data_IF_713294275705
#
_entry.id   IF_713294275705
#
_cell.length_a   1.000
_cell.length_b   1.000
_cell.length_c   1.000
_cell.angle_alpha   90.00
_cell.angle_beta   90.00
_cell.angle_gamma   90.00
#
_symmetry.space_group_name_H-M   'P 1'
#
loop_
_entity.id
_entity.type
_entity.pdbx_description
1 polymer ?
#
# COMPACT_ATOMS: atom_id res chain seq x y z
N UNK A 1 -1.95 3.66 -3.98
CA UNK A 1 -0.61 3.47 -4.74
C UNK A 1 -0.43 2.26 -3.91
N UNK A 2 -0.17 0.74 -4.51
CA UNK A 2 0.34 -0.60 -3.91
C UNK A 2 2.09 -0.21 -4.36
N UNK A 3 3.14 -0.23 -3.51
CA UNK A 3 4.28 -0.01 -3.27
C UNK A 3 4.63 -1.69 -3.57
N UNK A 4 5.22 -2.60 -4.41
CA UNK A 4 5.98 -3.95 -3.86
C UNK A 4 6.67 -4.17 -4.82
N UNK A 5 7.87 -3.66 -3.82
CA UNK A 5 9.35 -4.44 -4.28
C UNK A 5 9.54 -5.17 -2.93
N UNK A 6 10.11 -6.35 -3.53
CA UNK A 6 10.46 -7.63 -2.81
C UNK A 6 11.75 -6.99 -1.36
N UNK A 7 12.25 -6.16 -1.75
CA UNK A 7 13.39 -5.50 -0.73
C UNK A 7 12.73 -4.45 0.51
N UNK A 8 12.77 -4.60 1.44
CA UNK A 8 12.74 -3.73 2.39
C UNK A 8 13.30 -2.41 2.42
N UNK A 9 13.24 -1.38 2.59
CA UNK A 9 13.90 0.04 1.87
C UNK A 9 13.82 0.47 1.07
N UNK A 10 13.08 0.24 -0.11
CA UNK A 10 13.04 1.09 -1.00
C UNK A 10 12.26 2.23 -1.09
N UNK A 11 11.83 2.93 0.10
CA UNK A 11 10.95 4.20 -0.14
C UNK A 11 9.62 3.80 -0.17
N UNK A 12 8.89 2.65 -0.18
CA UNK A 12 7.28 2.49 -0.27
C UNK A 12 6.72 3.15 0.76
N UNK A 13 6.39 3.51 2.14
CA UNK A 13 5.77 3.81 3.35
C UNK A 13 6.22 5.55 3.29
N UNK A 14 7.78 5.57 2.82
CA UNK A 14 8.20 7.23 2.51
C UNK A 14 7.29 7.85 1.62
N UNK A 15 7.18 6.88 0.15
CA UNK A 15 6.15 7.80 -0.83
C UNK A 15 4.93 7.63 -0.46
N UNK A 16 4.53 6.74 0.46
CA UNK A 16 2.92 7.24 0.64
C UNK A 16 2.64 8.29 1.38
N UNK A 17 3.00 8.40 2.25
CA UNK A 17 3.08 8.88 3.32
C UNK A 17 3.59 11.09 3.40
N UNK A 18 4.41 10.96 2.23
CA UNK A 18 4.85 12.11 2.02
C UNK A 18 3.73 12.48 0.44
N UNK A 19 3.52 11.66 -0.10
CA UNK A 19 2.63 12.03 -1.48
C UNK A 19 1.24 12.42 -0.79
N UNK A 20 0.48 11.86 0.21
CA UNK A 20 -0.71 12.17 1.28
C UNK A 20 -0.49 13.31 1.81
N UNK A 21 0.39 13.92 2.30
CA UNK A 21 0.95 14.66 2.78
C UNK A 21 0.63 16.34 1.82
N UNK A 22 1.71 15.62 0.35
CA UNK A 22 1.42 16.51 -0.59
C UNK A 22 0.24 16.97 -0.91
N UNK A 23 -0.72 15.87 -1.63
CA UNK A 23 -2.17 16.27 -2.11
C UNK A 23 -2.97 16.94 -0.65
N UNK A 24 -2.89 16.65 0.49
CA UNK A 24 -3.40 17.07 1.94
C UNK A 24 -3.04 18.57 2.10
N UNK A 25 -1.72 19.35 1.47
CA UNK A 25 -1.35 20.61 1.06
C UNK A 25 -2.16 21.24 0.25
N UNK A 26 -2.24 20.46 -1.03
CA UNK A 26 -3.04 20.65 -2.16
C UNK A 26 -4.87 20.84 -1.79
N UNK A 27 -5.07 20.76 -0.76
CA UNK A 27 -6.59 21.02 -0.39
C UNK A 27 -7.15 19.52 -0.71
N UNK A 28 -6.71 19.02 -1.07
CA UNK A 28 -7.33 16.80 -1.19
C UNK A 28 -7.76 16.44 0.15
N UNK A 29 -8.89 15.92 -0.25
CA UNK A 29 -9.11 14.49 1.13
C UNK A 29 -8.11 13.19 0.46
N UNK A 30 -7.88 12.95 1.42
CA UNK A 30 -6.57 11.55 1.46
C UNK A 30 -7.01 10.93 2.54
N UNK A 31 -7.12 9.53 2.29
CA UNK A 31 -7.08 8.29 2.97
C UNK A 31 -5.82 7.54 2.98
N UNK A 32 -5.15 7.46 3.48
CA UNK A 32 -3.78 6.02 3.67
C UNK A 32 -4.65 5.57 4.53
N UNK A 33 -4.23 4.13 3.87
CA UNK A 33 -4.29 2.88 4.14
C UNK A 33 -3.11 1.95 4.81
N UNK A 34 -2.68 1.58 5.49
CA UNK A 34 -1.52 0.57 6.21
C UNK A 34 -1.81 -0.77 6.00
N UNK A 35 -1.19 -1.19 5.12
CA UNK A 35 -1.30 -2.95 4.95
C UNK A 35 -0.52 -3.38 5.56
N UNK A 36 1.29 -2.89 5.66
CA UNK A 36 2.32 -3.63 6.81
C UNK A 36 2.05 -3.55 8.05
N UNK A 37 2.20 -4.92 7.90
CA UNK A 37 2.27 -5.45 9.63
C UNK A 37 3.47 -4.53 10.57
N UNK A 38 4.02 -3.95 9.85
CA UNK A 38 5.25 -3.16 11.34
C UNK A 38 4.56 -1.82 11.06
N UNK A 39 3.52 -1.39 10.47
CA UNK A 39 2.85 -0.18 10.76
C UNK A 39 3.62 1.24 10.61
N UNK A 40 4.26 1.07 9.97
CA UNK A 40 5.31 2.31 9.42
C UNK A 40 4.69 3.29 9.23
N UNK A 41 3.54 2.89 8.40
CA UNK A 41 2.59 4.72 7.93
C UNK A 41 1.84 5.07 8.93
N UNK A 42 1.74 4.06 9.72
CA UNK A 42 0.69 4.58 10.90
C UNK A 42 1.67 5.03 11.77
N UNK A 43 3.05 4.86 12.36
CA UNK A 43 3.80 5.49 12.88
C UNK A 43 4.40 7.03 12.34
N UNK A 44 4.10 6.93 11.20
CA UNK A 44 4.96 7.78 10.20
C UNK A 44 3.62 9.41 10.15
N UNK A 45 2.39 9.10 10.13
CA UNK A 45 1.39 9.66 10.25
C UNK A 45 0.76 10.19 11.88
N UNK A 46 1.83 9.76 12.84
CA UNK A 46 1.87 10.10 14.34
C UNK A 46 0.85 9.10 15.27
N UNK A 47 0.21 8.35 14.40
CA UNK A 47 -0.36 7.76 15.49
C UNK A 47 0.38 6.55 15.68
N UNK A 48 0.09 5.92 17.48
CA UNK A 48 0.57 5.29 18.54
C UNK A 48 -0.34 4.18 18.13
N UNK A 49 -0.15 2.41 19.01
CA UNK A 49 -1.09 1.58 19.08
C UNK A 49 -2.15 2.11 20.37
N UNK A 50 -1.94 2.84 21.01
CA UNK A 50 -2.69 3.20 21.94
C UNK A 50 -4.04 4.10 21.64
N UNK A 51 -3.82 4.64 20.38
CA UNK A 51 -4.69 5.51 19.67
C UNK A 51 -6.04 4.82 18.95
N UNK A 52 -5.99 3.84 18.93
CA UNK A 52 -6.88 3.13 18.18
C UNK A 52 -7.42 2.13 18.54
N UNK A 53 -8.59 1.76 18.62
CA UNK A 53 -8.98 0.31 19.05
C UNK A 53 -9.11 -1.09 17.72
N UNK A 54 -9.35 -0.22 16.78
CA UNK A 54 -9.64 -1.27 15.43
C UNK A 54 -8.41 -0.78 14.19
N UNK A 55 -8.45 -1.94 13.92
CA UNK A 55 -7.26 -1.98 12.39
C UNK A 55 -7.24 -2.00 11.44
N UNK A 56 -6.39 -1.94 10.20
CA UNK A 56 -6.76 -3.06 8.80
C UNK A 56 -7.47 -4.36 9.16
N UNK A 57 -5.94 -5.05 9.96
CA UNK A 57 -6.46 -6.71 10.54
C UNK A 57 -8.22 -6.57 10.76
N UNK A 58 -8.42 -5.64 11.82
CA UNK A 58 -10.28 -6.20 12.57
C UNK A 58 -11.50 -5.67 11.01
N UNK A 59 -10.85 -4.59 9.94
CA UNK A 59 -11.54 -4.65 8.62
C UNK A 59 -11.42 -5.63 7.79
N UNK A 60 -10.68 -6.18 7.72
CA UNK A 60 -10.17 -7.17 6.52
C UNK A 60 -10.37 -8.83 7.11
N UNK A 61 -11.13 -8.71 8.61
CA UNK A 61 -11.44 -10.00 9.45
C UNK A 61 -13.31 -9.82 9.16
N UNK A 62 -13.52 -8.52 8.75
CA UNK A 62 -15.02 -8.00 8.97
C UNK A 62 -15.67 -7.86 10.59
N UNK A 63 -14.49 -7.97 11.20
CA UNK A 63 -14.60 -7.48 12.50
C UNK A 63 -15.69 -6.08 13.32
N UNK A 64 -15.27 -5.29 12.23
CA UNK A 64 -15.69 -3.51 12.15
C UNK A 64 -15.89 -3.13 10.63
N UNK A 65 -16.70 -2.33 10.70
CA UNK A 65 -16.78 -1.52 9.28
C UNK A 65 -15.33 -0.24 9.45
N UNK A 66 -14.75 -0.53 7.74
CA UNK A 66 -13.58 0.30 7.24
C UNK A 66 -14.14 1.98 8.11
N UNK A 67 -15.23 2.61 7.72
CA UNK A 67 -15.90 4.23 8.12
C UNK A 67 -15.32 4.47 9.86
N UNK A 68 -15.59 3.00 10.14
CA UNK A 68 -15.20 2.97 11.76
C UNK A 68 -14.26 3.09 12.41
N UNK A 69 -13.39 2.62 11.91
CA UNK A 69 -11.80 2.38 12.01
C UNK A 69 -10.55 3.28 11.31
N UNK A 70 -11.18 4.43 10.48
CA UNK A 70 -10.50 5.43 10.40
C UNK A 70 -10.14 6.58 11.04
N UNK A 71 -8.93 6.89 11.87
CA UNK A 71 -8.65 7.96 12.43
C UNK A 71 -7.96 9.21 11.75
N UNK A 72 -8.27 10.76 12.56
CA UNK A 72 -7.82 11.69 11.85
C UNK A 72 -5.87 11.48 12.34
N UNK A 73 -5.60 12.26 11.76
CA UNK A 73 -4.48 12.46 12.04
C UNK A 73 -3.88 13.86 11.90
N UNK A 74 -3.10 14.47 13.05
CA UNK A 74 -2.46 15.71 12.80
C UNK A 74 -1.71 16.41 11.56
N UNK A 75 -1.41 15.62 10.69
CA UNK A 75 -1.13 15.75 9.39
C UNK A 75 -1.77 16.36 8.14
N UNK A 76 -3.55 15.43 8.86
CA UNK A 76 -4.66 16.13 8.13
C UNK A 76 -4.92 14.86 6.63
N UNK A 77 -3.96 14.10 7.05
CA UNK A 77 -3.93 12.40 6.47
C UNK A 77 -5.33 11.59 7.55
N UNK A 78 -6.08 11.65 6.59
CA UNK A 78 -7.27 10.58 7.30
C UNK A 78 -6.30 9.11 7.41
N UNK A 79 -6.85 8.21 8.64
CA UNK A 79 -5.57 6.99 8.18
C UNK A 79 -6.33 5.59 8.78
N UNK A 80 -6.64 4.95 7.90
CA UNK A 80 -6.43 3.15 8.10
C UNK A 80 -5.48 2.49 8.69
N UNK A 81 -5.39 2.30 10.10
CA UNK A 81 -4.00 2.15 10.56
C UNK A 81 -3.62 1.01 10.65
N UNK A 82 -2.39 0.79 10.36
CA UNK A 82 -1.99 -1.33 10.81
C UNK A 82 -1.71 -1.55 12.37
N UNK A 83 -1.60 -3.19 12.55
CA UNK A 83 -1.01 -3.41 13.54
C UNK A 83 -0.08 -5.23 13.50
N UNK A 84 0.81 -5.06 14.32
CA UNK A 84 1.22 -6.44 13.97
C UNK A 84 0.35 -7.81 13.97
N UNK A 85 -0.57 -8.26 14.69
CA UNK A 85 -1.71 -8.84 13.76
C UNK A 85 -2.16 -9.35 12.32
N UNK A 86 -1.51 -8.02 11.57
CA UNK A 86 -1.79 -8.35 10.70
C UNK A 86 -0.87 -9.17 9.94
N UNK A 87 0.08 -9.56 10.58
CA UNK A 87 0.73 -11.20 10.05
C UNK A 87 0.10 -12.04 9.75
N UNK A 88 -0.84 -12.21 11.04
CA UNK A 88 -1.42 -13.49 11.00
C UNK A 88 -2.59 -13.91 9.98
N UNK A 89 -2.80 -12.79 9.28
CA UNK A 89 -3.85 -12.46 8.12
C UNK A 89 -4.40 -13.76 7.29
N UNK A 90 -2.79 -14.01 6.91
CA UNK A 90 -3.16 -14.72 5.92
C UNK A 90 -3.31 -16.75 6.08
N UNK A 91 -3.34 -16.56 7.30
CA UNK A 91 -3.79 -17.98 7.84
C UNK A 91 -5.09 -18.10 8.23
N UNK A 92 -5.62 -16.64 8.72
CA UNK A 92 -7.07 -16.49 8.83
C UNK A 92 -7.89 -17.06 8.01
N UNK A 93 -7.48 -16.17 6.65
CA UNK A 93 -8.06 -15.81 5.53
C UNK A 93 -8.01 -17.38 4.43
N UNK A 94 -7.29 -18.38 4.80
CA UNK A 94 -6.91 -19.57 4.23
C UNK A 94 -8.02 -20.34 3.90
N UNK A 95 -9.43 -20.01 4.68
CA UNK A 95 -10.24 -20.68 4.48
C UNK A 95 -11.73 -20.21 3.49
N UNK A 96 -10.99 -19.09 3.35
CA UNK A 96 -12.04 -17.41 3.16
C UNK A 96 -12.56 -17.65 1.62
N UNK A 97 -12.80 -18.07 0.88
CA UNK A 97 -13.30 -17.65 -0.96
C UNK A 97 -13.15 -16.35 -1.25
N UNK A 98 -13.32 -15.30 -0.24
CA UNK A 98 -13.52 -13.95 -0.96
C UNK A 98 -12.19 -13.28 -0.18
N UNK A 99 -11.23 -13.74 0.39
CA UNK A 99 -10.24 -13.41 1.04
C UNK A 99 -9.04 -12.03 -0.03
N UNK A 100 -9.23 -12.48 -1.41
CA UNK A 100 -8.60 -11.54 -2.33
C UNK A 100 -9.44 -10.40 -1.93
N UNK A 101 -10.90 -9.73 -1.93
CA UNK A 101 -11.65 -8.90 -2.60
C UNK A 101 -11.92 -8.17 -1.06
N UNK A 102 -11.45 -8.37 0.20
CA UNK A 102 -12.08 -7.95 1.25
C UNK A 102 -11.77 -6.96 1.25
N UNK A 103 -10.47 -6.11 1.10
CA UNK A 103 -9.86 -4.42 0.99
C UNK A 103 -11.13 -3.93 0.12
N UNK A 104 -10.95 -4.30 -1.08
CA UNK A 104 -12.18 -3.60 -1.75
C UNK A 104 -13.48 -3.25 -1.41
N UNK A 105 -13.78 -4.66 -1.24
CA UNK A 105 -14.86 -4.59 -0.53
C UNK A 105 -15.41 -3.29 0.83
N UNK A 106 -13.91 -3.36 1.88
CA UNK A 106 -14.57 -2.24 2.65
C UNK A 106 -14.46 -0.96 2.55
N UNK A 107 -13.15 -0.86 1.44
CA UNK A 107 -13.34 0.30 0.67
C UNK A 107 -14.17 0.88 0.15
N UNK A 108 -15.64 0.55 -0.67
CA UNK A 108 -16.25 1.03 -1.43
C UNK A 108 -17.40 1.44 -0.66
N UNK A 109 -17.28 1.08 0.36
CA UNK A 109 -17.99 1.64 1.88
C UNK A 109 -17.98 3.86 1.84
N UNK A 110 -16.70 3.53 1.36
CA UNK A 110 -15.89 5.15 1.45
C UNK A 110 -16.01 5.63 0.44
N UNK A 111 -16.82 7.07 0.40
CA UNK A 111 -16.82 7.66 -0.68
C UNK A 111 -16.36 9.10 -0.35
N UNK A 112 -15.68 9.64 0.51
CA UNK A 112 -15.50 11.06 0.69
C UNK A 112 -14.04 11.45 0.44
N UNK A 113 -13.45 11.09 0.13
CA UNK A 113 -12.07 10.92 -0.36
C UNK A 113 -11.74 11.14 -2.16
N UNK A 114 -10.70 12.10 -2.59
CA UNK A 114 -10.24 12.31 -3.83
C UNK A 114 -9.30 11.34 -4.24
N UNK A 115 -8.18 11.13 -2.90
CA UNK A 115 -7.27 10.32 -2.98
C UNK A 115 -7.67 8.91 -2.01
N UNK A 116 -7.09 7.73 -2.44
CA UNK A 116 -6.93 6.35 -1.30
C UNK A 116 -5.40 5.89 -1.52
N UNK A 117 -4.81 6.05 -0.84
CA UNK A 117 -3.08 5.51 -0.42
C UNK A 117 -3.45 4.64 0.10
N UNK A 118 -3.04 3.08 -0.69
CA UNK A 118 -2.78 2.02 -0.15
C UNK A 118 -1.19 1.70 0.52
N UNK A 119 -0.43 1.55 1.28
CA UNK A 119 1.27 1.09 1.58
C UNK A 119 1.17 -0.09 2.02
N UNK A 120 1.68 -1.04 0.95
CA UNK A 120 1.64 -2.16 1.08
C UNK A 120 2.93 -2.90 2.06
N UNK A 121 3.43 -4.23 2.53
CA UNK A 121 4.25 -4.95 2.86
C UNK A 121 5.04 -5.37 2.10
N UNK A 122 6.52 -5.33 1.82
CA UNK A 122 7.51 -5.82 0.82
C UNK A 122 7.64 -7.36 0.51
N UNK A 123 6.62 -7.98 0.65
CA UNK A 123 5.84 -9.28 0.15
C UNK A 123 4.79 -9.33 -0.84
N UNK A 124 4.73 -10.70 -1.75
CA UNK A 124 3.99 -10.53 -2.62
C UNK A 124 2.87 -11.83 -1.87
N UNK A 125 2.12 -11.31 -0.87
CA UNK A 125 1.13 -12.18 -0.14
C UNK A 125 -0.35 -11.42 -0.33
N UNK A 126 -1.18 -12.05 0.37
CA UNK A 126 -2.97 -11.69 0.34
C UNK A 126 -2.87 -10.46 0.77
N UNK A 127 -2.09 -9.78 1.36
CA UNK A 127 -2.08 -8.17 1.47
C UNK A 127 -1.76 -7.18 0.32
N UNK A 128 -1.39 -7.85 -0.23
CA UNK A 128 -0.65 -6.82 -1.53
C UNK A 128 -1.48 -7.16 -2.52
N UNK A 129 -2.25 -8.44 -2.49
CA UNK A 129 -2.74 -9.32 -3.68
C UNK A 129 -4.53 -8.27 -3.14
N UNK A 130 -4.87 -8.12 -2.01
CA UNK A 130 -5.95 -7.06 -1.63
C UNK A 130 -5.68 -5.91 -2.51
N UNK A 131 -4.28 -5.11 -1.89
CA UNK A 131 -4.21 -3.85 -2.16
C UNK A 131 -4.39 -3.73 -3.67
N UNK A 132 -3.96 -4.55 -4.24
CA UNK A 132 -4.11 -4.65 -6.09
C UNK A 132 -5.20 -4.98 -6.94
N UNK A 133 -6.08 -5.69 -5.88
CA UNK A 133 -7.70 -5.58 -6.15
C UNK A 133 -8.25 -4.43 -5.40
N UNK A 134 -8.44 -3.74 -4.95
CA UNK A 134 -8.83 -2.66 -4.96
C UNK A 134 -8.32 -1.59 -5.16
N UNK A 135 -7.05 -1.28 -5.73
CA UNK A 135 -6.40 -0.18 -6.14
C UNK A 135 -7.29 0.41 -7.72
N UNK A 136 -6.84 1.14 -8.52
CA UNK A 136 -6.82 2.08 -9.98
C UNK A 136 -5.69 1.59 -10.20
N UNK A 137 -4.86 2.21 -9.49
CA UNK A 137 -3.54 2.11 -9.87
C UNK A 137 -2.12 1.83 -8.98
N UNK A 138 -0.96 1.57 -9.81
CA UNK A 138 0.31 1.11 -8.93
C UNK A 138 1.02 1.92 -9.55
N UNK A 139 1.99 2.55 -8.00
CA UNK A 139 3.00 3.05 -7.93
C UNK A 139 3.90 2.63 -7.53
N UNK A 140 5.50 2.06 -8.48
CA UNK A 140 6.44 1.13 -7.90
C UNK A 140 7.66 1.86 -7.69
N UNK A 141 7.86 2.40 -5.99
CA UNK A 141 9.06 2.90 -6.23
C UNK A 141 9.99 1.53 -5.96
N UNK A 142 11.02 2.55 -7.05
CA UNK A 142 12.54 1.26 -7.75
C UNK A 142 13.79 1.85 -7.30
N UNK A 143 14.35 1.38 -5.65
CA UNK A 143 15.94 1.47 -5.63
C UNK A 143 16.47 1.81 -6.86
N UNK A 144 17.61 2.22 -7.46
CA UNK A 144 18.44 1.77 -8.85
C UNK A 144 19.65 1.47 -8.60
N UNK A 145 19.49 -0.15 -8.02
CA UNK A 145 19.91 -1.35 -7.77
C UNK A 145 19.84 -2.43 -8.55
N UNK A 146 20.88 -3.13 -8.96
CA UNK A 146 20.64 -4.25 -10.08
C UNK A 146 19.51 -5.45 -9.45
N UNK A 147 19.69 -5.69 -7.90
CA UNK A 147 18.57 -6.51 -7.49
C UNK A 147 17.01 -6.19 -7.73
N UNK A 148 16.86 -4.96 -7.95
CA UNK A 148 15.59 -4.28 -7.81
C UNK A 148 14.79 -4.40 -9.11
N UNK A 149 15.76 -5.12 -10.33
CA UNK A 149 14.71 -5.63 -11.49
C UNK A 149 13.92 -7.10 -11.44
N UNK A 150 14.70 -7.91 -10.27
CA UNK A 150 14.28 -9.29 -10.38
C UNK A 150 12.76 -8.84 -9.38
N UNK A 151 12.74 -8.23 -8.38
CA UNK A 151 11.50 -7.79 -7.61
C UNK A 151 11.14 -7.44 -8.49
N UNK A 152 10.80 -6.31 -9.33
CA UNK A 152 10.03 -5.90 -10.34
C UNK A 152 9.08 -6.88 -11.08
N UNK A 153 10.05 -7.85 -11.79
CA UNK A 153 9.17 -9.05 -12.75
C UNK A 153 8.48 -9.58 -11.81
N UNK A 154 8.39 -9.80 -10.78
CA UNK A 154 7.39 -10.52 -9.91
C UNK A 154 6.14 -9.90 -9.45
N UNK A 155 6.57 -8.47 -9.23
CA UNK A 155 5.65 -7.90 -9.31
C UNK A 155 4.56 -7.60 -10.34
N UNK A 156 5.06 -7.29 -11.51
CA UNK A 156 4.88 -7.41 -13.11
C UNK A 156 3.77 -8.30 -13.37
N UNK A 157 4.34 -9.46 -12.98
CA UNK A 157 3.79 -10.75 -13.06
C UNK A 157 2.18 -10.98 -12.19
N UNK A 158 2.11 -10.10 -11.01
CA UNK A 158 1.54 -10.42 -9.88
C UNK A 158 0.26 -9.48 -10.54
N UNK A 159 0.90 -8.30 -10.95
CA UNK A 159 -0.13 -7.35 -11.14
C UNK A 159 -0.78 -8.03 -12.72
N UNK A 160 -0.34 -8.67 -13.93
CA UNK A 160 -0.61 -9.15 -15.24
C UNK A 160 -2.01 -10.57 -14.31
N UNK A 161 -1.09 -10.87 -13.71
CA UNK A 161 -2.63 -11.85 -13.10
C UNK A 161 -4.11 -11.22 -12.55
N UNK A 162 -3.98 -10.16 -11.25
CA UNK A 162 -4.80 -10.05 -10.60
C UNK A 162 -5.72 -9.09 -11.87
N UNK A 163 -5.29 -8.32 -13.00
CA UNK A 163 -5.96 -7.97 -13.85
C UNK A 163 -6.45 -9.11 -14.97
N UNK A 164 -5.86 -10.00 -14.73
CA UNK A 164 -6.85 -11.30 -15.70
C UNK A 164 -8.09 -11.78 -14.73
N UNK A 165 -7.75 -11.51 -13.57
CA UNK A 165 -8.89 -12.37 -12.71
C UNK A 165 -9.77 -11.64 -11.94
N UNK A 166 -9.33 -10.12 -11.30
CA UNK A 166 -10.15 -9.79 -10.76
C UNK A 166 -10.20 -8.25 -10.82
N UNK A 167 -9.14 -7.81 -10.91
CA UNK A 167 -9.45 -6.15 -11.39
C UNK A 167 -8.52 -5.71 -12.78
N UNK A 168 -9.73 -6.00 -13.74
CA UNK A 168 -9.08 -5.78 -15.38
C UNK A 168 -8.57 -4.07 -15.81
N UNK A 169 -9.16 -3.41 -15.07
CA UNK A 169 -8.62 -1.94 -14.81
C UNK A 169 -7.91 -1.33 -13.95
N UNK A 170 -6.79 -2.27 -13.29
CA UNK A 170 -5.85 -1.71 -13.08
C UNK A 170 -4.33 -1.26 -13.51
N UNK A 171 -4.15 -0.29 -13.64
CA UNK A 171 -3.01 0.35 -14.19
C UNK A 171 -1.57 0.39 -13.59
N UNK A 172 -0.90 0.48 -13.99
CA UNK A 172 0.32 0.92 -13.99
C UNK A 172 0.80 2.75 -13.82
N UNK A 173 0.79 3.29 -12.71
CA UNK A 173 0.61 4.44 -13.22
C UNK A 173 2.84 4.67 -13.10
N UNK A 174 3.13 4.05 -13.07
CA UNK A 174 4.78 4.51 -13.13
C UNK A 174 5.51 3.85 -12.61
N UNK A 175 6.76 3.86 -12.18
CA UNK A 175 8.18 4.04 -11.85
C UNK A 175 8.39 4.91 -11.29
N UNK A 176 8.49 4.94 -9.87
CA UNK A 176 9.44 6.02 -8.91
C UNK A 176 10.99 5.44 -8.39
N UNK A 177 11.96 6.30 -9.56
CA UNK A 177 13.10 6.62 -8.75
C UNK A 177 13.60 6.88 -7.61
N UNK A 178 13.90 6.03 -6.55
CA UNK A 178 14.33 6.20 -4.95
C UNK A 178 15.52 5.90 -4.63
N UNK A 179 16.01 7.11 -3.78
CA UNK A 179 17.33 7.31 -3.68
C UNK A 179 18.38 6.66 -4.95
N UNK A 180 17.92 7.63 -6.01
CA UNK A 180 18.67 7.97 -7.11
C UNK A 180 19.99 8.52 -7.48
N UNK A 181 21.12 8.48 -7.59
CA UNK A 181 22.52 9.08 -7.06
C UNK A 181 22.89 9.63 -8.70
N UNK A 182 23.19 10.36 -9.17
CA UNK A 182 23.48 10.06 -10.77
C UNK A 182 24.79 10.34 -11.16
N UNK A 183 25.64 10.55 -10.23
CA UNK A 183 26.80 10.45 -9.99
C UNK A 183 27.84 8.90 -10.20
N UNK A 184 26.52 8.12 -9.95
CA UNK A 184 26.66 6.26 -9.79
C UNK A 184 26.35 5.88 -11.05
N UNK A 185 27.38 5.20 -11.72
CA UNK A 185 26.83 4.88 -13.02
C UNK A 185 26.13 3.64 -12.88
N UNK A 186 26.06 2.98 -12.06
CA UNK A 186 25.19 1.59 -11.99
C UNK A 186 23.42 2.20 -12.25
N UNK A 187 23.40 3.42 -11.30
CA UNK A 187 21.81 4.06 -11.00
C UNK A 187 21.52 4.41 -12.06
N UNK A 188 22.47 5.16 -13.19
CA UNK A 188 22.26 5.73 -14.75
C UNK A 188 21.54 3.93 -15.31
N UNK A 189 22.66 3.31 -15.26
CA UNK A 189 22.71 2.00 -15.98
C UNK A 189 20.87 1.35 -16.02
N UNK A 190 20.89 1.04 -14.41
CA UNK A 190 19.83 0.41 -14.23
C UNK A 190 18.29 1.78 -14.51
N UNK A 191 18.75 2.79 -15.09
CA UNK A 191 17.50 4.01 -15.04
C UNK A 191 17.26 4.20 -16.61
N UNK A 192 17.77 3.58 -17.32
CA UNK A 192 17.91 3.40 -18.68
C UNK A 192 17.34 1.92 -19.25
N UNK A 193 17.00 1.00 -18.78
CA UNK A 193 16.65 -0.49 -19.00
C UNK A 193 15.42 -0.15 -18.28
#
# INVERSE_FOLDING_TARGET
VCSSDLKGGCGKTATSVNLGASLVKMQRRVLLVDLDPQANATVGCGLTRAQYDHSTYSVLLGECGAPDTIVQTTSGIDLLPSEPALAGIQAELTTETDREIRLRAALSTITDYDYVLIDCPPSLNVLTINALVAAHGVLIPVQCEYYALEGLSGLLETVARVRQSSNSGLAIEGLLRTMFDGRNSLSNEVSEQ
#
